data_IF_463014338078
#
_entry.id   IF_463014338078
#
_cell.length_a   1.000
_cell.length_b   1.000
_cell.length_c   1.000
_cell.angle_alpha   90.00
_cell.angle_beta   90.00
_cell.angle_gamma   90.00
#
_symmetry.space_group_name_H-M   'P 1'
#
loop_
_entity.id
_entity.type
_entity.pdbx_description
1 polymer ?
#
# COMPACT_ATOMS: atom_id res chain seq x y z
N UNK A 1 -25.22 3.19 4.83
CA UNK A 1 -24.51 4.44 4.02
C UNK A 1 -22.72 4.19 3.92
N UNK A 2 -22.25 3.46 2.78
CA UNK A 2 -21.00 3.04 2.90
C UNK A 2 -19.64 4.29 3.13
N UNK A 3 -18.78 4.44 3.82
CA UNK A 3 -17.64 5.32 3.59
C UNK A 3 -16.82 5.29 2.39
N UNK A 4 -17.34 6.71 1.52
CA UNK A 4 -16.34 7.14 0.32
C UNK A 4 -15.53 5.87 -0.20
N UNK A 5 -14.62 5.86 0.92
CA UNK A 5 -13.27 5.51 0.43
C UNK A 5 -12.95 3.56 0.50
N UNK A 6 -14.14 3.07 1.10
CA UNK A 6 -14.36 1.88 1.49
C UNK A 6 -15.53 1.74 -0.28
N UNK A 7 -16.37 2.48 -0.82
CA UNK A 7 -16.71 2.05 -1.92
C UNK A 7 -15.44 2.26 -3.10
N UNK A 8 -14.62 3.31 -2.65
CA UNK A 8 -13.71 3.35 -3.92
C UNK A 8 -12.73 2.00 -3.67
N UNK A 9 -12.78 1.00 -2.90
CA UNK A 9 -12.00 -0.08 -2.90
C UNK A 9 -10.52 0.40 -2.18
N UNK A 10 -10.43 1.90 -1.23
CA UNK A 10 -9.46 1.68 -0.46
C UNK A 10 -9.00 1.24 0.52
N UNK A 11 -7.85 0.72 0.90
CA UNK A 11 -7.73 -0.03 2.92
C UNK A 11 -7.82 1.41 3.41
N UNK A 12 -8.32 1.33 4.74
CA UNK A 12 -8.15 2.45 6.19
C UNK A 12 -6.89 3.18 5.52
N UNK A 13 -6.09 2.03 5.61
CA UNK A 13 -4.53 2.57 5.78
C UNK A 13 -4.18 3.35 4.45
N UNK A 14 -4.18 2.88 3.62
CA UNK A 14 -4.18 4.19 1.97
C UNK A 14 -5.39 5.28 2.16
N UNK A 15 -6.26 5.33 2.74
CA UNK A 15 -7.43 6.25 3.27
C UNK A 15 -6.38 7.40 3.92
N UNK A 16 -6.09 7.30 5.18
CA UNK A 16 -5.45 7.90 6.12
C UNK A 16 -3.79 8.59 5.35
N UNK A 17 -3.16 7.85 4.74
CA UNK A 17 -1.89 8.21 3.93
C UNK A 17 -2.48 9.35 2.72
N UNK A 18 -3.20 9.52 2.16
CA UNK A 18 -3.76 10.41 1.17
C UNK A 18 -4.19 11.60 1.65
N UNK A 19 -4.85 11.49 2.88
CA UNK A 19 -5.69 12.59 3.88
C UNK A 19 -4.56 13.09 4.71
N UNK A 20 -3.04 12.62 5.16
CA UNK A 20 -2.04 13.40 5.73
C UNK A 20 -1.20 13.87 4.74
N UNK A 21 -1.77 13.71 3.36
CA UNK A 21 -0.27 14.20 2.66
C UNK A 21 -1.14 15.33 1.99
N UNK A 22 -2.23 15.12 1.88
CA UNK A 22 -2.86 17.00 1.20
C UNK A 22 -2.76 17.78 2.60
N UNK A 23 -3.23 17.30 3.48
CA UNK A 23 -3.18 18.08 4.93
C UNK A 23 -1.43 18.65 4.72
N UNK A 24 -0.87 18.07 4.60
CA UNK A 24 1.15 18.65 4.62
C UNK A 24 1.54 19.21 3.57
N UNK A 25 1.01 19.14 2.65
CA UNK A 25 0.67 20.24 1.34
C UNK A 25 -0.26 21.67 1.65
N UNK A 26 -1.17 21.81 2.61
CA UNK A 26 -1.72 22.86 2.56
C UNK A 26 -1.54 23.32 3.83
N UNK A 27 -0.19 23.41 4.93
CA UNK A 27 0.38 23.66 5.76
C UNK A 27 1.32 25.15 5.36
N UNK A 28 1.85 26.39 6.20
CA UNK A 28 1.94 27.41 6.30
C UNK A 28 3.82 26.66 5.82
N UNK A 29 4.62 27.48 5.22
CA UNK A 29 6.03 27.40 5.45
C UNK A 29 6.86 26.78 6.32
N UNK A 30 6.59 27.60 7.59
CA UNK A 30 7.18 26.76 8.81
C UNK A 30 7.27 25.40 9.49
N UNK A 31 5.83 25.02 9.36
CA UNK A 31 5.77 23.77 10.05
C UNK A 31 6.06 22.44 8.51
N UNK A 32 5.73 23.21 7.58
CA UNK A 32 5.96 22.59 6.29
C UNK A 32 7.00 21.76 6.06
N UNK A 33 8.39 22.28 6.32
CA UNK A 33 9.70 21.77 6.77
C UNK A 33 9.76 20.54 7.09
N UNK A 34 9.49 20.45 8.39
CA UNK A 34 9.50 18.78 9.24
C UNK A 34 8.09 18.06 8.93
N UNK A 35 7.10 18.27 8.00
CA UNK A 35 5.99 17.61 7.79
C UNK A 35 6.25 17.09 6.34
N UNK A 36 7.39 17.80 5.40
CA UNK A 36 7.16 16.77 4.54
C UNK A 36 8.84 15.63 4.19
N UNK A 37 9.11 15.83 5.15
CA UNK A 37 10.40 14.55 5.42
C UNK A 37 9.96 13.42 5.82
N UNK A 38 8.86 13.61 6.64
CA UNK A 38 7.75 12.01 6.77
C UNK A 38 6.84 11.82 5.78
N UNK A 39 7.01 12.44 4.46
CA UNK A 39 5.70 12.12 3.27
C UNK A 39 6.90 10.99 2.70
N UNK A 40 8.21 10.90 3.10
CA UNK A 40 8.81 10.24 1.66
C UNK A 40 9.33 8.57 2.83
N UNK A 41 8.74 7.88 1.69
CA UNK A 41 8.52 6.36 2.06
C UNK A 41 9.32 5.52 0.86
N UNK A 42 10.47 5.03 1.15
CA UNK A 42 11.17 4.12 0.15
C UNK A 42 11.23 3.09 0.32
N UNK A 43 9.96 2.33 0.10
CA UNK A 43 10.04 0.99 0.79
C UNK A 43 10.30 -0.05 -0.87
N UNK A 44 10.93 -0.68 -0.81
CA UNK A 44 10.76 -2.08 -1.87
C UNK A 44 10.56 -3.31 -0.97
N UNK A 45 9.45 -3.75 -1.76
CA UNK A 45 8.70 -4.83 -1.83
C UNK A 45 9.48 -6.00 -2.97
N UNK A 46 9.43 -7.01 -2.23
CA UNK A 46 9.85 -8.29 -2.95
C UNK A 46 9.15 -9.27 -2.41
N UNK A 47 7.71 -9.92 -3.95
CA UNK A 47 7.16 -10.79 -3.60
C UNK A 47 7.59 -11.63 -3.89
N UNK A 48 7.84 -13.39 -3.07
CA UNK A 48 8.80 -14.05 -2.88
C UNK A 48 7.12 -15.18 -3.62
N UNK A 49 8.02 -15.64 -4.15
CA UNK A 49 6.61 -16.57 -4.93
C UNK A 49 7.47 -17.93 -4.41
N UNK A 50 6.90 -19.40 -4.32
CA UNK A 50 7.71 -20.80 -4.19
C UNK A 50 7.28 -21.22 -5.36
N UNK A 51 7.69 -21.29 -6.71
CA UNK A 51 7.90 -21.81 -7.61
C UNK A 51 7.66 -23.46 -7.64
N UNK A 52 7.95 -23.93 -6.37
CA UNK A 52 8.57 -25.28 -6.74
C UNK A 52 7.43 -26.33 -6.42
N UNK A 53 6.45 -26.64 -6.46
CA UNK A 53 5.50 -27.50 -6.42
C UNK A 53 3.95 -27.57 -7.01
N UNK A 54 3.85 -27.34 -7.72
CA UNK A 54 2.49 -27.35 -8.95
C UNK A 54 2.55 -28.51 -9.36
N UNK A 55 2.11 -29.65 -8.91
CA UNK A 55 1.47 -30.64 -9.34
C UNK A 55 2.02 -31.22 -10.40
N UNK A 56 2.87 -32.34 -10.44
CA UNK A 56 3.18 -33.55 -11.28
C UNK A 56 2.44 -34.67 -11.04
N UNK A 57 1.25 -34.67 -12.00
CA UNK A 57 -0.12 -35.37 -12.20
C UNK A 57 0.57 -36.75 -12.16
N UNK A 58 -0.08 -38.09 -11.04
CA UNK A 58 0.67 -38.79 -11.07
C UNK A 58 0.43 -40.05 -12.33
N UNK A 59 1.46 -39.93 -13.30
CA UNK A 59 1.02 -40.50 -14.30
C UNK A 59 1.23 -42.07 -14.27
N UNK A 60 0.13 -43.17 -14.44
CA UNK A 60 0.07 -44.13 -14.20
C UNK A 60 1.28 -45.32 -14.16
N UNK A 61 1.54 -45.93 -13.16
CA UNK A 61 1.60 -47.59 -13.32
C UNK A 61 0.95 -48.08 -12.71
N UNK A 62 0.67 -49.05 -13.60
CA UNK A 62 0.30 -50.50 -13.88
C UNK A 62 -1.44 -50.42 -13.86
#
# INVERSE_FOLDING_TARGET
>A
MTAAWKAAGLTYNRYLAIAARTVRRSLKEGPRLASERRGQMDLRFAKWEVSGFSSSTLQNFD
#
